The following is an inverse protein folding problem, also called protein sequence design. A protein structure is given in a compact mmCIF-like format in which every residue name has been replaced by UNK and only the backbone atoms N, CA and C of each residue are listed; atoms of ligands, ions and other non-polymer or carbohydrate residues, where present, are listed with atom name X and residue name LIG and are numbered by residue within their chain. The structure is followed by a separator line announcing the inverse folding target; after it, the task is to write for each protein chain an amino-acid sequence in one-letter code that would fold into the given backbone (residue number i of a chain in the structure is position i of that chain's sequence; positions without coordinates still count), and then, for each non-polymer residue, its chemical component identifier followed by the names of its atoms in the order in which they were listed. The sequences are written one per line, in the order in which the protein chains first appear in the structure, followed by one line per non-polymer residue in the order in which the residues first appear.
data_IF_450569393014
#
_entry.id   IF_450569393014
#
_cell.length_a   1.000
_cell.length_b   1.000
_cell.length_c   1.000
_cell.angle_alpha   90.00
_cell.angle_beta   90.00
_cell.angle_gamma   90.00
#
_symmetry.space_group_name_H-M   'P 1'
#
loop_
_entity.id
_entity.type
_entity.pdbx_description
1 polymer ?
#
# COMPACT_ATOMS: atom_id res chain seq x y z
N UNK A 1 18.49 -30.97 0.69
CA UNK A 1 17.52 -29.91 1.30
C UNK A 1 16.14 -30.03 0.09
N UNK A 2 15.26 -29.93 1.09
CA UNK A 2 13.94 -29.77 0.69
C UNK A 2 13.72 -28.48 0.12
N UNK A 3 12.87 -28.61 -0.63
CA UNK A 3 12.33 -27.29 -1.82
C UNK A 3 11.77 -25.84 -0.54
N UNK A 4 12.20 -25.22 -0.33
CA UNK A 4 11.72 -24.00 0.37
C UNK A 4 10.14 -24.15 -0.05
N UNK A 5 9.22 -24.20 0.91
CA UNK A 5 7.65 -23.82 0.32
C UNK A 5 7.84 -22.59 -0.26
N UNK A 6 6.96 -22.74 -1.42
CA UNK A 6 6.90 -21.10 -1.84
C UNK A 6 6.09 -20.42 -1.08
N UNK A 7 7.17 -19.48 -0.95
CA UNK A 7 6.17 -18.41 -0.43
C UNK A 7 5.20 -17.43 -1.00
N UNK A 8 3.94 -17.33 -0.48
CA UNK A 8 3.34 -16.33 -0.69
C UNK A 8 2.84 -15.11 -1.56
N UNK A 9 2.61 -14.93 -2.32
CA UNK A 9 3.41 -13.64 -2.84
C UNK A 9 2.73 -12.33 -2.35
N UNK A 10 3.35 -11.68 -2.13
CA UNK A 10 2.64 -10.10 -1.07
C UNK A 10 2.20 -8.99 -1.88
N UNK A 11 1.34 -8.38 -2.07
CA UNK A 11 0.95 -7.17 -2.56
C UNK A 11 1.05 -6.18 -1.63
N UNK A 12 1.46 -5.27 -1.92
CA UNK A 12 1.96 -4.27 -0.64
C UNK A 12 0.97 -2.82 -1.27
N UNK A 13 -0.32 -2.65 -0.43
CA UNK A 13 -1.16 -1.28 -0.70
C UNK A 13 -0.43 -0.40 0.01
N UNK A 14 -0.11 0.67 -0.49
CA UNK A 14 0.46 2.08 0.15
C UNK A 14 -1.02 2.84 0.13
N UNK A 15 -1.76 3.44 1.33
CA UNK A 15 -2.34 4.35 1.51
C UNK A 15 -2.20 5.63 2.65
N UNK A 16 -2.62 6.93 2.04
CA UNK A 16 -2.26 8.15 2.67
C UNK A 16 -2.77 8.64 4.41
N UNK A 17 -4.35 8.28 3.78
CA UNK A 17 -5.67 8.36 3.96
C UNK A 17 -6.55 6.74 4.05
N UNK A 18 -7.08 6.79 5.45
CA UNK A 18 -7.85 5.48 5.69
C UNK A 18 -9.12 5.61 4.53
N UNK A 19 -9.68 6.80 4.39
CA UNK A 19 -10.62 6.66 3.50
C UNK A 19 -10.43 6.41 1.91
N UNK A 20 -8.75 6.50 1.72
CA UNK A 20 -9.07 5.67 0.24
C UNK A 20 -9.08 4.23 0.06
N UNK A 21 -8.31 3.98 1.02
CA UNK A 21 -8.37 2.36 1.65
C UNK A 21 -9.70 1.81 0.88
N UNK A 22 -11.09 2.51 1.48
CA UNK A 22 -12.21 1.84 1.50
C UNK A 22 -12.93 1.76 -0.41
N UNK A 23 -12.77 2.88 -0.59
CA UNK A 23 -12.54 2.69 -2.29
C UNK A 23 -11.86 2.59 -2.92
N UNK A 24 -10.26 1.28 -2.69
CA UNK A 24 -9.69 0.55 -3.74
C UNK A 24 -9.05 -0.73 -3.36
N UNK A 25 -9.35 -0.80 -1.82
CA UNK A 25 -9.38 -2.18 -2.14
C UNK A 25 -9.88 -3.66 -2.42
N UNK A 26 -11.19 -3.48 -2.92
CA UNK A 26 -11.87 -4.21 -3.54
C UNK A 26 -11.29 -4.29 -4.98
N UNK A 27 -10.97 -3.47 -5.33
CA UNK A 27 -10.51 -3.51 -6.62
C UNK A 27 -9.11 -4.32 -6.95
N UNK A 28 -8.21 -3.51 -6.02
CA UNK A 28 -6.53 -4.20 -6.13
C UNK A 28 -6.88 -5.91 -5.29
N UNK A 29 -7.57 -6.39 -4.92
CA UNK A 29 -7.89 -8.17 -4.49
C UNK A 29 -8.25 -8.66 -5.73
N UNK A 30 -9.65 -7.80 -6.60
CA UNK A 30 -9.98 -8.51 -7.32
C UNK A 30 -9.09 -8.48 -8.74
N UNK A 31 -8.03 -7.70 -9.11
CA UNK A 31 -7.50 -7.33 -10.05
C UNK A 31 -5.90 -7.67 -10.04
N UNK A 32 -5.61 -7.67 -8.70
CA UNK A 32 -4.09 -8.18 -8.73
C UNK A 32 -3.81 -9.33 -7.73
N UNK A 33 -4.69 -9.49 -7.25
CA UNK A 33 -4.59 -11.09 -6.10
C UNK A 33 -4.64 -11.76 -6.50
N UNK A 34 -3.69 -13.16 -6.48
CA UNK A 34 -4.28 -14.65 -6.32
C UNK A 34 -4.90 -14.94 -5.52
N UNK A 35 -5.63 -16.21 -5.44
CA UNK A 35 -5.90 -17.34 -3.94
C UNK A 35 -4.31 -17.85 -3.60
N UNK A 36 -4.30 -16.72 -1.77
CA UNK A 36 -3.28 -17.44 -1.39
C UNK A 36 -2.22 -16.41 -1.56
N UNK A 37 -2.33 -15.39 -2.17
CA UNK A 37 -2.01 -14.01 -2.02
C UNK A 37 -1.65 -13.07 -0.80
N UNK A 38 -0.89 -12.64 0.00
CA UNK A 38 -0.64 -12.06 0.93
C UNK A 38 -1.09 -10.47 0.55
N UNK A 39 -1.62 -9.78 1.14
CA UNK A 39 -1.84 -8.43 1.49
C UNK A 39 -1.65 -7.69 2.43
N UNK A 40 -0.65 -6.83 2.13
CA UNK A 40 -0.31 -5.80 3.46
C UNK A 40 -0.52 -4.17 3.18
N UNK A 41 -1.26 -4.37 4.19
CA UNK A 41 -1.77 -2.36 4.17
C UNK A 41 -0.94 -1.55 4.53
N UNK A 42 0.25 -0.64 4.08
CA UNK A 42 0.87 0.39 4.50
C UNK A 42 0.52 1.77 4.83
N UNK A 43 -0.30 2.29 5.64
CA UNK A 43 -0.63 3.57 5.84
C UNK A 43 0.26 4.27 6.25
N UNK A 44 0.94 5.14 5.55
CA UNK A 44 1.55 6.39 5.61
C UNK A 44 0.92 8.12 5.62
N UNK A 45 0.92 8.19 7.25
CA UNK A 45 0.54 8.87 7.57
C UNK A 45 1.18 9.70 8.78
N UNK A 46 1.70 11.18 8.50
CA UNK A 46 1.48 12.18 9.97
C UNK A 46 0.56 11.79 11.13
N UNK A 47 0.80 12.38 11.64
CA UNK A 47 -0.21 11.71 13.12
C UNK A 47 -1.76 12.35 13.00
N UNK A 48 -2.43 11.79 12.16
CA UNK A 48 -3.65 11.90 12.05
C UNK A 48 -4.75 10.83 12.97
N UNK A 49 -5.43 11.69 14.02
CA UNK A 49 -6.26 11.16 14.88
C UNK A 49 -7.47 10.76 14.50
N UNK A 50 -7.67 10.36 13.23
CA UNK A 50 -9.23 9.46 12.85
C UNK A 50 -8.73 8.15 13.56
N UNK A 51 -9.24 7.58 14.59
CA UNK A 51 -8.95 5.96 14.48
C UNK A 51 -10.30 5.68 14.14
N UNK A 52 -10.42 4.85 13.17
CA UNK A 52 -11.28 4.11 12.84
C UNK A 52 -10.57 2.72 13.14
N UNK A 53 -10.48 1.96 14.32
CA UNK A 53 -9.21 0.92 14.46
C UNK A 53 -10.48 -0.33 13.54
N UNK A 54 -11.55 0.06 13.11
CA UNK A 54 -12.14 -1.48 12.85
C UNK A 54 -12.27 -1.41 10.85
N UNK A 55 -11.92 -0.35 10.61
CA UNK A 55 -11.62 -0.55 8.75
C UNK A 55 -10.76 -1.72 8.55
N UNK A 56 -9.50 -1.38 8.41
CA UNK A 56 -8.48 -2.48 8.61
C UNK A 56 -8.94 -4.17 9.16
N UNK A 57 -9.62 -4.01 10.21
CA UNK A 57 -10.08 -5.17 10.24
C UNK A 57 -10.80 -6.23 9.61
N UNK A 58 -12.07 -5.18 9.27
CA UNK A 58 -13.31 -5.06 8.48
C UNK A 58 -12.65 -5.93 7.16
N UNK A 59 -12.02 -4.86 6.47
CA UNK A 59 -10.98 -5.41 5.35
C UNK A 59 -10.38 -6.68 5.56
N UNK A 60 -9.84 -7.07 6.51
CA UNK A 60 -8.84 -8.20 6.95
C UNK A 60 -9.88 -9.22 6.63
N UNK A 61 -11.06 -8.89 7.34
CA UNK A 61 -12.24 -10.13 7.27
C UNK A 61 -12.72 -10.73 6.23
N UNK A 62 -13.20 -9.39 5.39
CA UNK A 62 -13.51 -9.52 4.42
C UNK A 62 -12.47 -10.65 2.81
N UNK A 63 -11.58 -10.09 3.26
CA UNK A 63 -9.98 -10.94 2.47
C UNK A 63 -10.25 -12.33 2.72
N UNK A 64 -10.00 -12.30 3.84
CA UNK A 64 -9.85 -13.90 3.84
C UNK A 64 -11.29 -14.74 3.39
N UNK A 65 -12.58 -14.48 3.73
CA UNK A 65 -13.73 -14.43 3.19
C UNK A 65 -13.66 -14.89 1.86
N UNK A 66 -12.40 -14.13 0.98
CA UNK A 66 -12.39 -14.50 -0.58
C UNK A 66 -11.15 -15.07 -0.94
N UNK A 67 -10.13 -15.67 -0.06
CA UNK A 67 -9.16 -16.87 -0.28
C UNK A 67 -8.40 -16.26 -0.33
N UNK A 68 -7.76 -14.95 -0.36
CA UNK A 68 -6.45 -14.48 -0.16
C UNK A 68 -5.96 -14.89 1.32
N UNK A 69 -4.66 -15.24 1.10
CA UNK A 69 -4.19 -16.10 2.70
C UNK A 69 -4.27 -14.69 3.81
N UNK A 70 -2.96 -13.94 4.19
CA UNK A 70 -2.98 -12.86 5.40
C UNK A 70 -3.06 -11.42 4.74
N UNK A 71 -3.45 -10.93 5.60
CA UNK A 71 -4.13 -9.64 5.17
C UNK A 71 -3.15 -8.82 6.51
N UNK A 72 -2.58 -8.00 6.39
CA UNK A 72 -1.60 -7.30 7.25
C UNK A 72 -1.74 -5.31 7.45
N UNK A 73 -1.62 -5.55 8.66
CA UNK A 73 -1.76 -3.97 8.43
C UNK A 73 -0.63 -3.23 9.29
N UNK A 74 -0.20 -2.14 8.70
CA UNK A 74 1.24 -1.01 9.48
C UNK A 74 0.90 0.00 9.07
N UNK A 75 0.83 0.84 10.18
CA UNK A 75 1.05 2.12 10.13
C UNK A 75 2.93 3.04 9.78
N UNK A 76 2.67 3.23 9.37
CA UNK A 76 4.54 4.26 9.40
C UNK A 76 4.37 5.67 9.66
N UNK A 77 5.14 6.20 10.12
CA UNK A 77 5.77 7.13 10.47
C UNK A 77 6.88 8.06 9.95
N UNK A 78 7.04 9.20 9.71
CA UNK A 78 8.06 9.56 9.26
C UNK A 78 9.15 9.81 10.81
N UNK A 79 9.99 9.16 10.53
CA UNK A 79 11.10 8.90 11.48
C UNK A 79 11.89 10.47 11.55
N UNK A 80 11.95 11.47 10.88
CA UNK A 80 12.26 12.82 10.99
C UNK A 80 11.71 13.62 10.86
N UNK A 81 9.82 13.60 10.97
CA UNK A 81 8.80 14.60 10.66
C UNK A 81 9.01 14.79 9.20
N UNK A 82 9.98 14.65 8.23
CA UNK A 82 9.44 14.54 6.79
C UNK A 82 8.85 13.92 6.16
N UNK A 83 8.06 14.39 5.48
CA UNK A 83 7.38 13.08 4.72
C UNK A 83 8.02 12.72 3.31
N UNK A 84 8.99 13.29 3.13
CA UNK A 84 9.82 12.43 2.40
C UNK A 84 10.60 11.20 2.33
N UNK A 85 10.61 10.75 3.78
CA UNK A 85 11.43 9.93 4.44
C UNK A 85 10.19 8.76 4.60
N UNK A 86 9.08 8.87 4.32
CA UNK A 86 7.83 7.56 4.20
C UNK A 86 8.08 7.44 2.72
N UNK A 87 8.61 7.81 1.27
CA UNK A 87 8.84 7.58 0.34
C UNK A 87 10.10 6.50 0.34
N UNK A 88 10.94 6.51 0.98
CA UNK A 88 12.49 6.54 1.28
C UNK A 88 11.68 5.02 2.27
N UNK A 89 11.27 4.97 3.07
CA UNK A 89 11.00 3.80 4.16
C UNK A 89 10.39 2.51 3.41
N UNK A 90 9.62 3.38 2.54
CA UNK A 90 8.21 2.17 1.72
C UNK A 90 9.27 1.54 0.83
N UNK A 91 10.25 1.89 0.02
CA UNK A 91 10.81 1.71 -0.76
C UNK A 91 12.03 0.44 -0.76
N UNK A 92 12.44 0.75 0.51
CA UNK A 92 13.63 0.30 1.41
C UNK A 92 12.51 -1.40 1.97
N UNK A 93 11.58 -0.66 2.61
CA UNK A 93 10.72 -2.24 3.34
C UNK A 93 10.35 -3.01 1.98
N UNK A 94 9.87 -2.61 1.00
CA UNK A 94 9.82 -3.51 -0.35
C UNK A 94 10.21 -4.07 -0.88
N UNK A 95 11.98 -3.33 -1.17
CA UNK A 95 13.26 -3.91 -1.36
C UNK A 95 13.63 -4.99 -0.34
N UNK A 96 13.73 -4.67 0.77
CA UNK A 96 14.07 -5.71 1.78
C UNK A 96 12.96 -7.26 1.78
N UNK A 97 11.79 -7.00 1.43
CA UNK A 97 10.63 -8.44 1.64
C UNK A 97 10.68 -9.17 -0.24
N UNK A 98 11.82 -10.28 -0.21
CA UNK A 98 11.02 -11.24 -1.63
C UNK A 98 10.07 -11.40 -1.83
N UNK A 99 8.89 -11.44 -0.75
CA UNK A 99 7.12 -11.73 -1.48
C UNK A 99 6.64 -10.75 -1.77
N UNK A 100 7.11 -9.71 -1.78
CA UNK A 100 6.23 -8.29 -2.62
C UNK A 100 6.87 -8.27 -4.06
N UNK A 101 5.38 -8.95 -4.54
CA UNK A 101 5.41 -8.39 -6.02
C UNK A 101 5.33 -7.54 -6.78
N UNK A 102 4.56 -7.06 -5.99
CA UNK A 102 3.90 -5.60 -6.54
C UNK A 102 3.61 -4.48 -5.38
N UNK A 103 3.81 -3.24 -5.76
CA UNK A 103 3.70 -1.82 -4.97
C UNK A 103 2.60 -1.26 -5.40
N UNK A 104 1.56 -1.01 -4.46
CA UNK A 104 0.11 -0.01 -5.21
C UNK A 104 0.27 0.44 -4.53
N UNK A 105 -0.18 2.12 -5.17
CA UNK A 105 -0.63 3.30 -4.55
C UNK A 105 -1.45 3.77 -4.96
N UNK A 106 -2.25 4.64 -4.43
CA UNK A 106 -3.22 5.89 -4.46
C UNK A 106 -3.02 6.79 -4.74
N UNK A 107 -2.99 7.43 -6.49
CA UNK A 107 -2.62 9.03 -6.06
C UNK A 107 -3.86 9.84 -6.05
N UNK A 108 -3.78 10.64 -4.93
CA UNK A 108 -4.49 11.06 -4.11
C UNK A 108 -4.28 12.42 -4.27
N UNK A 109 -4.97 13.14 -5.73
CA UNK A 109 -4.64 14.77 -5.61
C UNK A 109 -5.68 16.07 -5.42
N UNK A 110 -5.95 15.73 -4.52
CA UNK A 110 -6.87 16.74 -4.14
C UNK A 110 -6.97 18.14 -4.28
N UNK A 111 -5.73 18.50 -4.13
CA UNK A 111 -5.26 20.24 -4.42
C UNK A 111 -4.76 20.14 -6.15
N UNK A 112 -5.51 21.31 -7.09
CA UNK A 112 -5.50 21.57 -8.12
C UNK A 112 -4.68 22.74 -8.68
N UNK A 113 -3.23 21.66 -8.16
CA UNK A 113 -2.14 22.68 -8.40
C UNK A 113 -0.90 21.01 -9.81
N UNK A 114 -1.59 21.51 -10.86
CA UNK A 114 -1.24 20.22 -12.05
C UNK A 114 0.11 19.80 -11.81
N UNK A 115 1.24 20.99 -11.05
CA UNK A 115 2.60 19.94 -11.15
C UNK A 115 2.63 19.28 -9.51
N UNK A 116 2.09 19.85 -8.45
CA UNK A 116 2.03 18.77 -7.32
C UNK A 116 0.73 17.48 -7.75
N UNK A 117 0.25 17.93 -8.22
CA UNK A 117 -1.21 16.60 -9.01
C UNK A 117 -0.20 15.40 -9.08
N UNK A 118 0.57 15.50 -9.96
CA UNK A 118 0.90 14.57 -11.02
C UNK A 118 2.23 13.68 -9.81
N UNK A 119 2.57 14.32 -9.11
CA UNK A 119 3.86 13.92 -8.31
C UNK A 119 3.65 13.86 -6.33
N UNK A 120 2.52 13.24 -5.91
CA UNK A 120 2.47 13.52 -4.40
C UNK A 120 3.59 13.10 -4.33
N UNK A 121 4.56 13.46 -3.20
CA UNK A 121 6.01 13.51 -2.64
C UNK A 121 5.86 11.62 -2.37
N UNK A 122 5.27 11.51 -2.31
CA UNK A 122 5.37 9.23 -2.07
C UNK A 122 5.29 8.79 -3.29
N UNK A 123 4.01 9.28 -4.13
CA UNK A 123 4.19 8.20 -5.20
C UNK A 123 4.97 8.89 -6.33
N UNK A 124 5.82 9.89 -6.42
CA UNK A 124 7.00 10.20 -7.22
C UNK A 124 7.85 10.42 -6.83
N UNK A 125 8.26 9.97 -5.43
CA UNK A 125 9.52 9.11 -5.07
C UNK A 125 9.16 7.36 -5.55
N UNK A 126 8.36 6.68 -5.18
CA UNK A 126 8.46 4.95 -5.52
C UNK A 126 7.96 5.05 -6.89
N UNK A 127 7.80 5.99 -7.75
CA UNK A 127 7.94 6.02 -9.21
C UNK A 127 9.60 6.07 -9.42
N UNK A 128 10.21 6.94 -9.03
CA UNK A 128 11.90 7.18 -9.40
C UNK A 128 12.96 5.59 -8.27
N UNK A 129 12.77 5.30 -7.25
CA UNK A 129 13.42 4.67 -6.43
C UNK A 129 12.72 3.53 -5.99
N UNK A 130 11.33 2.67 -6.22
CA UNK A 130 11.30 1.68 -5.79
C UNK A 130 11.50 0.58 -7.05
N UNK A 131 12.12 -0.28 -6.43
CA UNK A 131 12.97 -1.52 -7.02
C UNK A 131 11.97 -2.31 -7.71
N UNK A 132 10.90 -2.47 -7.13
CA UNK A 132 9.52 -3.10 -6.88
C UNK A 132 8.62 -2.98 -8.03
N UNK A 133 7.94 -3.77 -8.29
CA UNK A 133 6.58 -3.17 -9.40
C UNK A 133 5.96 -2.31 -8.77
N UNK A 134 5.19 -1.11 -9.53
CA UNK A 134 4.78 0.07 -9.13
C UNK A 134 3.35 0.20 -9.51
N UNK A 135 1.98 -0.24 -9.46
CA UNK A 135 1.21 0.57 -10.14
C UNK A 135 0.29 1.17 -9.14
N UNK A 136 0.26 2.32 -10.03
CA UNK A 136 -0.50 4.21 -9.38
C UNK A 136 -1.96 3.66 -10.03
N UNK A 137 -2.62 3.94 -8.72
CA UNK A 137 -4.37 4.40 -9.22
C UNK A 137 -4.74 5.47 -8.78
N UNK A 138 -5.11 6.44 -9.93
CA UNK A 138 -5.92 7.61 -9.79
C UNK A 138 -7.48 7.12 -9.29
N UNK A 139 -8.09 8.43 -8.64
CA UNK A 139 -9.58 7.98 -8.65
C UNK A 139 -9.84 8.91 -9.42
N UNK A 140 -10.98 9.01 -10.02
CA UNK A 140 -11.64 10.28 -10.62
C UNK A 140 -11.92 11.22 -9.69
N UNK A 141 -12.17 12.50 -10.28
CA UNK A 141 -12.53 14.04 -9.28
C UNK A 141 -13.79 13.62 -9.01
#
# INVERSE_FOLDING_TARGET
AAPAAPTAAEILLVVNHLEELANVWQWVADNCARKGDTLSIWHVAGPSVSGMPSLPTAIANQLRGRGLGNVSYRQLYSSTGDPRDLGEQVCRLAAGNPAVKLVVLLNYSRRGLLQEALHGSVSSHLSRYCSKPLLLLQLPE
#
